data_IF_002092772150
#
_entry.id   IF_002092772150
#
_cell.length_a   1.000
_cell.length_b   1.000
_cell.length_c   1.000
_cell.angle_alpha   90.00
_cell.angle_beta   90.00
_cell.angle_gamma   90.00
#
_symmetry.space_group_name_H-M   'P 1'
#
loop_
_entity.id
_entity.type
_entity.pdbx_description
1 polymer ?
#
# COMPACT_ATOMS: atom_id res chain seq x y z
N UNK A 1 12.19 9.76 28.65
CA UNK A 1 10.80 9.43 28.09
C UNK A 1 11.48 8.86 26.88
N UNK A 2 11.49 7.67 26.94
CA UNK A 2 11.77 6.89 25.65
C UNK A 2 10.69 6.88 24.70
N UNK A 3 10.40 7.78 23.93
CA UNK A 3 9.97 8.09 22.50
C UNK A 3 9.15 6.29 22.07
N UNK A 4 8.23 5.70 21.83
CA UNK A 4 7.71 4.12 21.50
C UNK A 4 8.49 4.37 19.95
N UNK A 5 9.04 3.88 19.47
CA UNK A 5 9.29 3.31 17.75
C UNK A 5 8.00 3.35 17.40
N UNK A 6 7.66 4.41 16.71
CA UNK A 6 6.61 4.03 15.77
C UNK A 6 7.24 3.29 14.65
N UNK A 7 6.39 1.61 14.72
CA UNK A 7 6.36 1.13 14.00
C UNK A 7 6.20 1.85 12.42
N UNK A 8 6.87 1.20 11.17
CA UNK A 8 7.00 2.17 10.30
C UNK A 8 5.28 1.71 9.61
N UNK A 9 3.97 2.16 9.94
CA UNK A 9 2.69 1.97 8.85
C UNK A 9 3.50 1.93 7.82
N UNK A 10 2.82 0.40 7.50
CA UNK A 10 3.45 0.05 6.48
C UNK A 10 3.93 1.32 4.82
N UNK A 11 5.05 1.60 5.00
CA UNK A 11 5.61 2.77 4.20
C UNK A 11 5.29 2.59 2.99
N UNK A 12 4.42 2.55 1.84
CA UNK A 12 4.11 1.89 0.75
C UNK A 12 5.55 2.48 0.06
N UNK A 13 5.80 4.08 0.10
CA UNK A 13 7.24 5.02 -0.71
C UNK A 13 8.57 4.76 0.19
N UNK A 14 8.97 4.50 -0.18
CA UNK A 14 10.49 4.12 0.18
C UNK A 14 11.27 5.85 0.38
N UNK A 15 11.61 5.98 1.03
CA UNK A 15 12.76 7.27 1.33
C UNK A 15 13.04 7.90 -0.27
N UNK A 16 13.83 6.82 -0.95
CA UNK A 16 14.12 7.31 -2.34
C UNK A 16 12.67 7.60 -3.21
N UNK A 17 12.06 7.12 -3.04
CA UNK A 17 10.56 7.45 -3.99
C UNK A 17 10.03 8.51 -3.41
N UNK A 18 9.72 8.59 -2.08
CA UNK A 18 9.41 9.66 -1.33
C UNK A 18 10.25 10.77 -2.21
N UNK A 19 11.64 10.90 -2.20
CA UNK A 19 12.45 11.90 -2.59
C UNK A 19 12.34 12.79 -4.12
N UNK A 20 12.09 11.08 -4.51
CA UNK A 20 11.76 11.23 -6.46
C UNK A 20 10.71 11.91 -6.72
N UNK A 21 9.40 12.13 -5.54
CA UNK A 21 8.04 12.70 -5.65
C UNK A 21 8.41 14.41 -5.80
N UNK A 22 9.21 14.52 -4.46
CA UNK A 22 9.90 15.69 -3.69
C UNK A 22 9.88 16.77 -4.84
N UNK A 23 11.12 16.06 -5.54
CA UNK A 23 11.93 16.55 -6.85
C UNK A 23 11.28 17.02 -8.11
N UNK A 24 10.12 15.99 -8.13
CA UNK A 24 9.13 16.62 -9.67
C UNK A 24 8.76 17.27 -9.40
N UNK A 25 8.64 18.51 -10.85
CA UNK A 25 7.92 20.09 -11.03
C UNK A 25 6.54 19.48 -10.73
N UNK A 26 5.88 18.97 -9.41
CA UNK A 26 4.47 19.25 -9.49
C UNK A 26 3.76 20.05 -8.80
N UNK A 27 2.68 20.49 -8.86
CA UNK A 27 2.03 21.29 -7.76
C UNK A 27 1.87 20.22 -6.02
N UNK A 28 1.35 20.52 -5.06
CA UNK A 28 1.22 20.07 -3.64
C UNK A 28 0.32 18.53 -4.09
N UNK A 29 -0.97 19.00 -4.50
CA UNK A 29 -2.10 18.10 -5.38
C UNK A 29 -1.34 17.01 -5.79
N UNK A 30 -0.73 17.02 -6.86
CA UNK A 30 -0.30 16.25 -7.51
C UNK A 30 0.80 15.62 -7.42
N UNK A 31 1.75 15.92 -6.25
CA UNK A 31 2.74 15.29 -5.40
C UNK A 31 1.65 14.04 -4.50
N UNK A 32 0.57 14.31 -3.73
CA UNK A 32 0.32 13.98 -3.30
C UNK A 32 -0.63 12.35 -3.81
N UNK A 33 -1.21 13.09 -5.00
CA UNK A 33 -1.94 11.93 -5.88
C UNK A 33 -1.11 10.83 -6.40
N UNK A 34 0.68 11.52 -6.64
CA UNK A 34 1.47 10.55 -7.20
C UNK A 34 1.75 9.40 -5.95
N UNK A 35 2.08 10.33 -4.66
CA UNK A 35 2.43 9.41 -3.73
C UNK A 35 1.27 7.81 -3.66
N UNK A 36 -0.12 8.47 -3.78
CA UNK A 36 -1.14 7.46 -3.56
C UNK A 36 -0.76 6.48 -4.64
N UNK A 37 -0.75 7.17 -5.81
CA UNK A 37 -0.69 6.19 -6.85
C UNK A 37 0.72 5.06 -7.13
N UNK A 38 1.58 5.45 -6.46
CA UNK A 38 2.76 4.47 -6.11
C UNK A 38 2.43 3.82 -5.28
N UNK A 39 1.93 4.24 -4.18
CA UNK A 39 1.39 2.92 -3.42
C UNK A 39 0.21 1.97 -3.58
N UNK A 40 -0.70 2.63 -4.44
CA UNK A 40 -1.70 1.86 -5.03
C UNK A 40 -0.64 0.60 -6.11
N UNK A 41 0.13 1.04 -7.38
CA UNK A 41 0.58 0.31 -7.65
C UNK A 41 1.52 -0.81 -7.12
N UNK A 42 2.18 -0.69 -6.01
CA UNK A 42 2.57 -1.54 -5.05
C UNK A 42 1.86 -2.59 -4.43
N UNK A 43 0.74 -2.24 -4.00
CA UNK A 43 -0.10 -3.03 -3.84
C UNK A 43 -1.06 -3.88 -4.86
N UNK A 44 -1.17 -3.40 -5.93
CA UNK A 44 -1.49 -4.23 -7.35
C UNK A 44 -0.95 -4.93 -7.39
N UNK A 45 0.51 -5.21 -7.50
CA UNK A 45 1.51 -6.13 -7.71
C UNK A 45 1.60 -7.25 -6.65
N UNK A 46 1.47 -6.43 -5.59
CA UNK A 46 1.31 -7.89 -3.93
C UNK A 46 0.14 -8.76 -4.48
N UNK A 47 -1.04 -8.05 -4.79
CA UNK A 47 -2.06 -8.55 -5.24
C UNK A 47 -2.17 -9.43 -5.97
N UNK A 48 -1.55 -9.28 -7.44
CA UNK A 48 -1.60 -10.10 -8.24
C UNK A 48 -0.57 -11.22 -8.27
N UNK A 49 0.71 -11.05 -7.59
CA UNK A 49 1.34 -12.15 -6.98
C UNK A 49 0.60 -12.86 -6.13
N UNK A 50 -0.05 -12.47 -5.13
CA UNK A 50 -0.82 -13.65 -4.65
C UNK A 50 -1.68 -14.74 -4.96
N UNK A 51 -2.57 -14.05 -6.34
CA UNK A 51 -3.28 -14.67 -7.03
C UNK A 51 -2.51 -15.41 -8.29
N UNK A 52 -1.22 -14.82 -8.45
CA UNK A 52 -0.43 -16.19 -9.29
C UNK A 52 -0.56 -15.80 -10.63
N UNK A 53 -0.92 -14.58 -11.07
CA UNK A 53 -1.52 -13.56 -12.15
C UNK A 53 -0.35 -12.60 -12.45
N UNK A 54 -0.36 -11.77 -13.85
CA UNK A 54 -0.04 -10.68 -14.57
C UNK A 54 -0.72 -9.63 -13.71
N UNK A 55 0.19 -8.75 -13.70
CA UNK A 55 -0.69 -7.24 -12.99
C UNK A 55 -1.77 -7.20 -13.38
N UNK A 56 -1.93 -7.43 -15.48
CA UNK A 56 -2.66 -6.81 -16.37
C UNK A 56 -3.58 -7.69 -16.54
N UNK A 57 -3.60 -8.98 -15.55
CA UNK A 57 -5.03 -9.83 -15.58
C UNK A 57 -5.82 -9.86 -14.59
N UNK A 58 -5.33 -8.81 -13.23
CA UNK A 58 -6.32 -7.97 -12.44
C UNK A 58 -7.11 -7.94 -12.32
N UNK A 59 -8.53 -8.62 -11.80
CA UNK A 59 -9.61 -8.02 -11.87
C UNK A 59 -10.10 -6.98 -10.90
N UNK A 60 -10.94 -6.45 -11.03
CA UNK A 60 -11.70 -5.17 -10.38
C UNK A 60 -12.41 -6.63 -8.78
N UNK A 61 -12.86 -7.43 -9.49
CA UNK A 61 -13.34 -8.18 -7.87
C UNK A 61 -12.19 -8.93 -7.40
N UNK A 62 -11.50 -9.25 -7.68
CA UNK A 62 -9.84 -9.87 -7.04
C UNK A 62 -9.44 -8.48 -6.28
N UNK A 63 -9.23 -7.57 -6.60
CA UNK A 63 -9.44 -6.58 -5.70
C UNK A 63 -10.15 -6.30 -4.50
N UNK A 64 -11.02 -5.77 -4.58
CA UNK A 64 -12.57 -5.89 -4.09
C UNK A 64 -12.16 -7.56 -2.64
N UNK A 65 -11.58 -8.47 -3.68
CA UNK A 65 -12.25 -9.73 -2.47
C UNK A 65 -10.97 -9.99 -1.56
N UNK A 66 -9.65 -9.65 -2.09
CA UNK A 66 -8.44 -9.05 -1.42
C UNK A 66 -8.47 -8.22 0.04
N UNK A 67 -9.05 -6.94 -0.61
CA UNK A 67 -9.18 -6.21 0.63
C UNK A 67 -10.35 -6.36 1.96
N UNK A 68 -11.56 -7.39 1.58
CA UNK A 68 -12.26 -7.95 2.11
C UNK A 68 -11.46 -8.90 2.72
N UNK A 69 -10.45 -9.95 2.66
CA UNK A 69 -9.87 -11.23 3.07
C UNK A 69 -8.89 -10.30 4.14
N UNK A 70 -8.40 -9.30 3.18
CA UNK A 70 -7.33 -9.02 4.64
C UNK A 70 -7.83 -7.94 5.53
N UNK A 71 -9.06 -7.12 5.23
CA UNK A 71 -9.65 -6.84 6.56
C UNK A 71 -10.41 -7.68 7.03
N UNK A 72 -11.01 -8.52 6.70
CA UNK A 72 -11.27 -10.09 8.25
C UNK A 72 -10.34 -10.52 8.57
N UNK A 73 -9.15 -10.63 7.93
CA UNK A 73 -7.55 -11.14 9.03
C UNK A 73 -7.13 -10.09 10.12
N UNK A 74 -7.38 -8.49 9.45
CA UNK A 74 -7.52 -7.54 10.48
C UNK A 74 -8.69 -7.78 11.68
N UNK A 75 -9.75 -7.65 11.27
CA UNK A 75 -10.99 -7.94 12.14
C UNK A 75 -10.49 -9.31 13.52
N UNK A 76 -10.14 -10.09 12.98
CA UNK A 76 -10.05 -11.62 13.55
C UNK A 76 -9.03 -11.82 14.31
N UNK A 77 -7.77 -11.19 13.90
CA UNK A 77 -6.60 -11.71 14.10
C UNK A 77 -5.63 -10.71 14.36
N UNK A 78 -5.88 -9.45 14.00
CA UNK A 78 -5.26 -8.04 14.63
C UNK A 78 -4.50 -7.37 13.50
N UNK A 79 -4.63 -6.21 13.81
CA UNK A 79 -3.41 -5.16 12.89
C UNK A 79 -2.25 -5.99 12.23
N UNK A 80 -1.87 -6.53 12.96
CA UNK A 80 -0.60 -7.19 12.78
C UNK A 80 -0.75 -8.62 12.03
N UNK A 81 -1.47 -9.50 11.96
CA UNK A 81 -1.80 -10.48 11.39
C UNK A 81 -1.83 -9.68 9.81
N UNK A 82 -3.01 -8.36 9.12
CA UNK A 82 -3.30 -8.36 7.80
C UNK A 82 -2.17 -7.68 7.38
N UNK A 83 -1.92 -7.63 5.95
CA UNK A 83 -0.89 -7.09 4.97
C UNK A 83 -1.17 -5.39 5.43
N UNK A 84 -2.44 -4.50 5.16
CA UNK A 84 -2.45 -3.06 5.32
C UNK A 84 -2.29 -3.24 7.02
N UNK A 85 -1.65 -2.35 7.46
CA UNK A 85 -1.56 -1.89 8.81
C UNK A 85 -2.13 -0.45 9.13
N UNK A 86 -2.97 -0.11 9.01
CA UNK A 86 -4.05 0.70 9.26
C UNK A 86 -5.46 -0.34 9.17
#
# INVERSE_FOLDING_TARGET
MDLPSQQPSTQFLTLEESAKVDAALLSSPEKFLTRLTISSLKLLKHIAQEYGISIEDLTTQQVIDWFEKDGRIRREQGIEASYLKW
#
